data_IF_605742953196
#
_entry.id   IF_605742953196
#
_cell.length_a   1.000
_cell.length_b   1.000
_cell.length_c   1.000
_cell.angle_alpha   90.00
_cell.angle_beta   90.00
_cell.angle_gamma   90.00
#
_symmetry.space_group_name_H-M   'P 1'
#
loop_
_entity.id
_entity.type
_entity.pdbx_description
1 polymer ?
#
# COMPACT_ATOMS: atom_id res chain seq x y z
N UNK A 1 13.09 19.44 2.84
CA UNK A 1 12.60 19.11 2.02
C UNK A 1 13.13 20.47 0.24
N UNK A 2 13.14 21.48 1.20
CA UNK A 2 13.93 22.60 -0.14
C UNK A 2 14.81 22.17 -0.49
N UNK A 3 16.06 22.02 0.46
CA UNK A 3 17.33 22.09 -0.33
C UNK A 3 17.62 21.16 -0.97
N UNK A 4 17.11 19.65 -0.93
CA UNK A 4 17.08 18.83 -2.13
C UNK A 4 15.86 18.95 -3.13
N UNK A 5 14.74 19.10 -2.89
CA UNK A 5 13.49 18.82 -3.95
C UNK A 5 13.54 20.66 -4.80
N UNK A 6 13.32 21.47 -4.13
CA UNK A 6 13.07 22.90 -4.50
C UNK A 6 14.31 23.47 -4.94
N UNK A 7 15.95 23.63 -4.54
CA UNK A 7 17.01 23.94 -4.78
C UNK A 7 17.90 22.83 -5.51
N UNK A 8 18.33 21.63 -5.51
CA UNK A 8 19.02 20.63 -6.22
C UNK A 8 18.27 20.32 -7.12
N UNK A 9 17.21 19.81 -7.29
CA UNK A 9 15.84 19.72 -8.05
C UNK A 9 15.51 20.14 -9.00
N UNK A 10 14.91 21.37 -8.27
CA UNK A 10 14.31 22.14 -9.36
C UNK A 10 12.74 21.77 -8.94
N UNK A 11 12.46 21.09 -8.86
CA UNK A 11 11.02 20.56 -8.24
C UNK A 11 9.85 22.03 -7.94
N UNK A 12 9.21 22.27 -8.85
CA UNK A 12 8.19 23.30 -8.86
C UNK A 12 6.53 22.50 -8.63
N UNK A 13 6.37 21.55 -8.59
CA UNK A 13 5.17 20.75 -8.25
C UNK A 13 5.00 21.26 -6.80
N UNK A 14 3.48 20.47 -6.09
CA UNK A 14 3.30 20.35 -4.95
C UNK A 14 3.98 19.69 -4.05
N UNK A 15 4.08 19.69 -3.14
CA UNK A 15 4.92 18.75 -1.94
C UNK A 15 4.05 18.26 -0.83
N UNK A 16 3.56 16.47 -0.76
CA UNK A 16 2.28 16.39 0.17
C UNK A 16 4.06 15.75 0.97
N UNK A 17 2.51 15.34 2.26
CA UNK A 17 3.39 14.53 3.94
C UNK A 17 2.77 13.57 2.96
N UNK A 18 3.62 12.02 3.74
CA UNK A 18 2.64 11.25 4.01
C UNK A 18 1.26 11.33 5.28
N UNK A 19 0.67 10.55 5.49
CA UNK A 19 -0.23 10.16 6.24
C UNK A 19 -0.19 11.25 7.67
N UNK A 20 0.13 12.41 8.20
CA UNK A 20 0.38 12.35 9.92
C UNK A 20 0.00 12.04 10.93
N UNK A 21 -1.15 10.39 10.70
CA UNK A 21 -1.70 9.93 11.53
C UNK A 21 -0.78 8.68 11.75
N UNK A 22 0.45 8.79 10.77
CA UNK A 22 1.43 7.64 10.85
C UNK A 22 1.94 7.38 12.39
N UNK A 23 1.74 6.14 13.30
CA UNK A 23 2.16 6.28 14.63
C UNK A 23 3.79 6.83 14.74
N UNK A 24 4.69 6.58 14.05
CA UNK A 24 5.84 7.13 13.84
C UNK A 24 6.10 8.75 14.22
N UNK A 25 5.19 9.54 13.60
CA UNK A 25 5.31 10.81 13.97
C UNK A 25 4.31 11.23 15.00
N UNK A 26 2.85 10.70 15.22
CA UNK A 26 2.37 10.93 15.94
C UNK A 26 3.49 10.95 17.70
N UNK A 27 3.98 9.82 17.73
CA UNK A 27 4.77 9.50 19.18
C UNK A 27 5.77 10.61 19.15
N UNK A 28 6.50 10.80 18.12
CA UNK A 28 7.68 11.74 18.44
C UNK A 28 7.23 13.05 18.72
N UNK A 29 6.31 13.86 17.90
CA UNK A 29 6.03 15.24 17.69
C UNK A 29 5.07 15.80 18.22
N UNK A 30 3.88 14.84 18.25
CA UNK A 30 2.54 15.19 18.71
C UNK A 30 2.34 16.18 17.38
N UNK A 31 0.78 16.47 16.71
CA UNK A 31 0.22 16.84 15.86
C UNK A 31 0.43 18.08 15.08
N UNK A 32 0.68 19.04 16.39
CA UNK A 32 0.72 20.29 15.79
C UNK A 32 2.12 20.39 15.63
N UNK A 33 3.70 20.28 16.52
CA UNK A 33 4.65 20.21 16.10
C UNK A 33 5.16 19.57 14.72
N UNK A 34 4.91 18.42 14.46
CA UNK A 34 5.07 18.26 13.13
C UNK A 34 4.32 18.63 11.99
N UNK A 35 3.46 19.01 12.48
CA UNK A 35 2.44 19.79 11.22
C UNK A 35 3.25 21.14 11.05
N UNK A 36 3.97 21.83 12.11
CA UNK A 36 4.98 23.37 12.12
C UNK A 36 6.27 22.62 11.34
N UNK A 37 6.59 21.97 11.69
CA UNK A 37 7.96 21.07 11.12
C UNK A 37 7.95 20.48 9.76
N UNK A 38 6.62 20.22 9.10
CA UNK A 38 6.47 19.71 7.21
C UNK A 38 6.28 20.97 7.06
N UNK A 39 5.63 22.29 7.16
CA UNK A 39 5.78 23.06 6.91
C UNK A 39 7.04 24.28 6.60
N UNK A 40 7.65 24.34 8.20
CA UNK A 40 9.08 24.70 7.87
C UNK A 40 9.95 23.83 6.67
N UNK A 41 9.94 22.80 6.69
CA UNK A 41 10.56 21.72 5.60
C UNK A 41 10.44 22.12 4.73
N UNK A 42 9.46 23.21 4.04
CA UNK A 42 8.92 22.94 2.63
C UNK A 42 7.79 22.17 1.77
N UNK A 43 6.78 21.37 2.47
CA UNK A 43 6.09 20.92 1.83
C UNK A 43 4.72 21.98 2.12
N UNK A 44 3.43 21.81 1.03
CA UNK A 44 2.44 22.85 0.47
C UNK A 44 1.15 22.19 1.37
N UNK A 45 1.15 20.86 1.20
CA UNK A 45 0.02 20.06 1.85
C UNK A 45 0.32 19.21 2.98
N UNK A 46 -0.36 19.28 4.39
CA UNK A 46 -0.46 18.23 5.48
C UNK A 46 -1.03 17.22 5.19
N UNK A 47 -1.15 15.79 4.84
CA UNK A 47 -2.14 14.82 4.23
C UNK A 47 -2.38 14.49 5.64
N UNK A 48 -3.59 13.92 5.96
CA UNK A 48 -4.64 13.45 6.66
C UNK A 48 -3.88 13.81 8.50
N UNK A 49 -4.02 14.97 9.04
CA UNK A 49 -3.53 15.61 10.42
C UNK A 49 -4.65 14.91 11.00
N UNK A 50 -4.91 14.22 12.48
CA UNK A 50 -5.40 13.45 13.13
C UNK A 50 -6.26 14.47 13.42
N UNK A 51 -6.08 15.48 13.88
CA UNK A 51 -6.98 16.59 14.24
C UNK A 51 -6.33 17.85 13.84
N UNK A 52 -7.47 18.23 13.06
CA UNK A 52 -7.33 19.47 11.95
C UNK A 52 -7.58 20.70 12.59
N UNK A 53 -8.19 21.04 13.48
CA UNK A 53 -7.74 22.51 14.73
C UNK A 53 -6.58 22.31 15.41
N UNK A 54 -6.20 21.30 16.04
CA UNK A 54 -4.68 21.60 16.63
C UNK A 54 -3.88 21.63 15.84
N UNK A 55 -3.68 20.86 14.43
CA UNK A 55 -2.85 21.41 13.35
C UNK A 55 -3.05 23.08 13.07
N UNK A 56 -4.32 23.58 12.65
CA UNK A 56 -4.30 24.95 12.62
C UNK A 56 -3.92 25.96 13.88
N UNK A 57 -4.37 25.79 14.91
CA UNK A 57 -3.58 26.03 16.18
C UNK A 57 -2.55 26.30 16.07
N UNK A 58 -1.41 25.31 16.06
CA UNK A 58 0.03 25.16 16.00
C UNK A 58 0.27 26.18 15.29
N UNK A 59 0.05 25.96 13.62
CA UNK A 59 0.59 27.03 12.45
C UNK A 59 0.39 28.40 13.22
N UNK A 60 -0.43 28.54 13.05
CA UNK A 60 -1.21 30.14 13.46
C UNK A 60 -0.17 30.61 14.70
N UNK A 61 0.26 30.09 15.77
CA UNK A 61 1.10 30.37 17.10
C UNK A 61 2.58 30.26 16.47
N UNK A 62 2.82 29.56 15.34
CA UNK A 62 4.34 29.29 14.89
C UNK A 62 4.28 30.82 13.98
N UNK A 63 3.46 31.09 13.11
CA UNK A 63 3.33 32.03 12.62
C UNK A 63 3.19 33.40 13.43
N UNK A 64 3.22 33.72 14.41
CA UNK A 64 2.67 34.56 15.54
C UNK A 64 3.87 34.93 15.87
N UNK A 65 4.84 33.77 16.68
CA UNK A 65 6.05 33.91 17.12
C UNK A 65 7.41 33.75 15.73
N UNK A 66 6.56 33.61 14.91
CA UNK A 66 7.77 34.23 14.05
C UNK A 66 8.81 33.06 13.28
N UNK A 67 8.25 31.35 13.79
CA UNK A 67 9.12 30.65 13.43
C UNK A 67 8.58 30.07 11.73
N UNK A 68 7.32 30.64 11.63
CA UNK A 68 7.02 30.09 10.02
C UNK A 68 7.07 31.81 10.06
N UNK A 69 7.23 32.12 8.56
CA UNK A 69 6.56 33.23 7.98
C UNK A 69 5.33 33.36 6.90
N UNK A 70 4.49 34.24 6.95
CA UNK A 70 3.27 34.40 6.41
C UNK A 70 4.20 34.32 4.86
N UNK A 71 5.20 34.37 4.77
CA UNK A 71 5.74 34.47 3.37
C UNK A 71 5.45 33.07 2.37
N UNK A 72 6.09 32.01 3.56
CA UNK A 72 6.55 31.14 3.22
C UNK A 72 4.76 29.63 3.05
N UNK A 73 3.60 30.31 3.71
CA UNK A 73 2.56 29.58 3.85
C UNK A 73 1.82 30.34 2.37
N UNK A 74 1.91 31.77 2.23
CA UNK A 74 1.44 32.41 0.81
C UNK A 74 2.10 31.33 -0.77
N UNK A 75 3.77 31.37 -0.15
CA UNK A 75 3.51 30.24 -1.51
C UNK A 75 3.23 28.80 -1.27
N UNK A 76 3.23 28.07 -0.77
CA UNK A 76 2.46 26.79 -0.92
C UNK A 76 0.91 27.04 -1.49
N UNK A 77 0.15 27.80 -0.67
CA UNK A 77 -1.13 28.13 -1.21
C UNK A 77 -1.06 29.05 -2.70
N UNK A 78 -0.36 29.67 -3.28
CA UNK A 78 -0.14 30.30 -4.78
C UNK A 78 0.50 29.10 -5.51
N UNK A 79 0.93 27.64 -4.75
CA UNK A 79 1.09 26.82 -5.89
C UNK A 79 -0.15 25.57 -5.80
N UNK A 80 -1.11 25.75 -4.65
CA UNK A 80 -2.42 24.59 -4.62
C UNK A 80 -3.16 25.35 -5.51
N UNK A 81 -3.19 26.77 -5.54
CA UNK A 81 -4.33 27.20 -6.10
C UNK A 81 -3.83 27.54 -8.01
N UNK A 82 -2.42 27.39 -8.19
CA UNK A 82 -2.03 27.15 -9.32
C UNK A 82 -2.27 25.93 -10.22
N UNK A 83 -1.78 25.12 -8.97
CA UNK A 83 -2.67 23.39 -9.70
C UNK A 83 -3.75 23.46 -9.86
N UNK A 84 -4.57 23.77 -8.93
CA UNK A 84 -6.17 23.98 -9.16
C UNK A 84 -6.72 24.67 -10.60
N UNK A 85 -6.07 25.98 -10.72
CA UNK A 85 -6.45 25.92 -11.97
C UNK A 85 -5.82 25.35 -13.16
N UNK A 86 -4.38 24.73 -13.43
CA UNK A 86 -4.44 24.53 -14.05
C UNK A 86 -5.55 22.84 -14.39
N UNK A 87 -5.62 22.39 -13.74
CA UNK A 87 -6.63 21.32 -13.39
C UNK A 87 -8.33 21.97 -14.29
N UNK A 88 -8.98 22.86 -13.77
CA UNK A 88 -9.90 24.06 -14.48
C UNK A 88 -10.92 23.80 -13.14
N UNK A 89 -10.67 22.90 -12.11
CA UNK A 89 -11.39 23.05 -10.66
C UNK A 89 -12.30 24.56 -10.15
N UNK A 90 -11.44 25.65 -10.55
CA UNK A 90 -11.73 26.68 -10.29
C UNK A 90 -13.43 27.55 -11.18
N UNK A 91 -13.59 26.27 -12.51
CA UNK A 91 -14.56 26.57 -13.49
C UNK A 91 -15.34 25.51 -13.25
N UNK A 92 -14.77 24.59 -13.13
CA UNK A 92 -15.98 23.24 -12.56
C UNK A 92 -15.41 22.80 -11.00
N UNK A 93 -16.92 22.70 -10.29
CA UNK A 93 -16.34 22.65 -9.06
C UNK A 93 -16.71 21.16 -8.62
N UNK A 94 -17.68 20.44 -9.62
CA UNK A 94 -18.26 19.49 -9.91
C UNK A 94 -17.53 18.46 -10.71
N UNK A 95 -17.67 17.18 -10.19
CA UNK A 95 -17.38 16.05 -11.15
C UNK A 95 -18.59 15.05 -11.49
N UNK A 96 -18.89 14.76 -12.72
CA UNK A 96 -19.91 13.86 -13.22
C UNK A 96 -19.65 12.19 -12.58
N UNK A 97 -19.73 11.69 -12.11
CA UNK A 97 -20.07 10.36 -11.24
C UNK A 97 -20.58 9.73 -12.68
N UNK A 98 -20.58 10.10 -13.59
CA UNK A 98 -21.39 9.30 -14.60
C UNK A 98 -20.00 9.06 -15.95
N UNK A 99 -19.40 9.98 -15.81
CA UNK A 99 -18.04 10.12 -16.81
C UNK A 99 -17.05 9.26 -15.97
N UNK A 100 -17.02 8.57 -14.68
CA UNK A 100 -16.31 7.91 -13.97
C UNK A 100 -16.25 6.33 -14.52
N UNK A 101 -17.24 5.53 -15.59
CA UNK A 101 -17.72 4.72 -15.56
C UNK A 101 -16.81 3.82 -16.73
N UNK A 102 -15.54 4.60 -17.05
CA UNK A 102 -14.95 4.31 -18.26
C UNK A 102 -13.57 3.76 -17.77
N UNK A 103 -13.09 4.43 -16.68
CA UNK A 103 -11.91 3.81 -15.52
C UNK A 103 -12.30 2.15 -15.72
N UNK A 104 -12.81 1.40 -16.61
CA UNK A 104 -12.60 0.18 -16.69
C UNK A 104 -11.04 0.14 -16.37
N UNK A 105 -10.50 -0.92 -15.23
CA UNK A 105 -8.97 -1.45 -15.23
C UNK A 105 -8.82 -1.89 -16.34
N UNK A 106 -7.41 -1.52 -16.98
CA UNK A 106 -7.29 -2.56 -18.31
C UNK A 106 -7.97 -3.81 -18.31
N UNK A 107 -8.16 -4.52 -19.79
CA UNK A 107 -8.73 -5.50 -20.37
C UNK A 107 -8.10 -6.63 -19.40
N UNK A 108 -8.28 -7.63 -18.25
CA UNK A 108 -8.02 -8.56 -17.94
C UNK A 108 -6.84 -9.08 -18.12
N UNK A 109 -6.38 -8.85 -19.79
CA UNK A 109 -5.37 -9.41 -20.41
C UNK A 109 -4.37 -8.60 -20.19
N UNK A 110 -4.12 -7.49 -19.61
CA UNK A 110 -3.01 -6.54 -19.66
C UNK A 110 -2.59 -7.00 -17.97
N UNK A 111 -3.41 -6.99 -17.15
CA UNK A 111 -3.03 -7.41 -15.78
C UNK A 111 -2.46 -8.96 -15.76
N UNK A 112 -2.99 -9.99 -16.38
CA UNK A 112 -2.78 -11.36 -16.64
C UNK A 112 -1.13 -11.13 -17.04
N UNK A 113 -0.97 -10.24 -18.24
CA UNK A 113 0.45 -10.50 -18.76
C UNK A 113 1.44 -9.60 -17.80
N UNK A 114 1.15 -8.48 -16.70
CA UNK A 114 2.17 -7.70 -16.06
C UNK A 114 2.29 -9.01 -14.80
N UNK A 115 1.52 -9.93 -14.36
CA UNK A 115 1.51 -10.94 -13.46
C UNK A 115 2.38 -11.92 -14.18
N UNK A 116 2.11 -12.14 -15.20
CA UNK A 116 3.19 -13.65 -16.12
C UNK A 116 4.91 -12.88 -16.01
N UNK A 117 4.81 -11.55 -16.67
CA UNK A 117 6.13 -11.09 -16.56
C UNK A 117 6.51 -10.72 -15.47
N UNK A 118 6.27 -10.70 -13.98
CA UNK A 118 6.41 -10.67 -12.66
C UNK A 118 6.54 -11.88 -12.02
N UNK A 119 6.53 -12.89 -12.30
CA UNK A 119 6.92 -13.87 -11.97
C UNK A 119 8.59 -14.63 -12.86
N UNK A 120 9.34 -14.04 -11.75
CA UNK A 120 10.85 -14.26 -12.12
C UNK A 120 10.63 -16.07 -12.28
N UNK A 121 12.02 -16.12 -12.92
CA UNK A 121 12.57 -17.84 -12.60
C UNK A 121 12.52 -18.67 -11.39
N UNK A 122 11.67 -19.57 -11.25
CA UNK A 122 12.10 -20.00 -9.70
C UNK A 122 13.13 -19.90 -9.45
N UNK A 123 13.38 -19.72 -7.81
CA UNK A 123 14.33 -19.04 -7.87
C UNK A 123 15.52 -20.65 -7.00
N UNK A 124 14.84 -21.40 -6.95
CA UNK A 124 14.69 -23.09 -6.49
C UNK A 124 13.97 -23.74 -7.25
N UNK A 125 14.76 -24.75 -8.11
CA UNK A 125 13.60 -26.06 -8.56
C UNK A 125 14.43 -27.39 -8.89
N UNK A 126 15.24 -27.52 -7.29
CA UNK A 126 16.28 -28.89 -7.41
C UNK A 126 16.20 -29.83 -7.89
N UNK A 127 14.78 -30.26 -8.10
CA UNK A 127 14.19 -31.60 -8.40
C UNK A 127 12.60 -31.44 -9.98
N UNK A 128 13.16 -30.66 -10.51
CA UNK A 128 12.22 -30.49 -11.33
C UNK A 128 10.80 -30.74 -11.34
N UNK A 129 10.31 -29.86 -10.23
CA UNK A 129 9.06 -30.46 -9.90
C UNK A 129 7.88 -29.20 -10.69
N UNK A 130 8.69 -28.37 -11.34
CA UNK A 130 7.75 -27.80 -12.27
C UNK A 130 7.82 -27.90 -13.58
N UNK A 131 6.64 -28.16 -14.20
CA UNK A 131 5.00 -27.79 -14.36
C UNK A 131 5.05 -28.89 -13.26
N UNK A 132 3.68 -28.95 -12.62
CA UNK A 132 3.45 -29.79 -11.68
C UNK A 132 2.35 -30.84 -12.94
N UNK A 133 2.33 -31.95 -12.34
CA UNK A 133 2.37 -33.37 -12.93
C UNK A 133 0.94 -33.74 -12.40
N UNK A 134 -0.38 -33.15 -13.24
CA UNK A 134 -1.89 -33.59 -12.82
C UNK A 134 -1.94 -34.85 -11.81
N UNK A 135 -1.53 -35.68 -13.30
CA UNK A 135 -1.72 -37.36 -13.13
C UNK A 135 -0.44 -37.79 -12.26
N UNK A 136 0.18 -37.10 -11.96
CA UNK A 136 1.31 -37.83 -11.10
C UNK A 136 0.54 -38.62 -9.49
N UNK A 137 1.34 -39.70 -9.84
CA UNK A 137 1.10 -40.96 -8.39
C UNK A 137 1.42 -39.74 -7.04
N UNK A 138 0.75 -39.36 -6.40
CA UNK A 138 1.08 -38.61 -4.87
C UNK A 138 -0.04 -37.97 -4.33
N UNK A 139 -0.08 -37.62 -3.12
CA UNK A 139 -1.14 -36.79 -2.51
C UNK A 139 -0.62 -35.27 -2.80
N UNK A 140 -1.56 -34.75 -3.21
CA UNK A 140 -1.30 -33.24 -3.69
C UNK A 140 -2.80 -32.17 -2.41
N UNK A 141 -1.25 -31.82 -1.35
CA UNK A 141 -1.67 -30.80 -0.22
C UNK A 141 -1.31 -29.47 -0.79
N UNK A 142 -2.15 -28.38 -0.86
CA UNK A 142 -1.98 -26.93 -0.43
C UNK A 142 -2.30 -26.17 0.63
N UNK A 143 -1.28 -26.15 1.18
CA UNK A 143 -1.62 -25.71 2.53
C UNK A 143 -1.38 -24.03 2.27
N UNK A 144 -2.44 -23.15 2.59
CA UNK A 144 -2.83 -21.91 2.54
C UNK A 144 -2.20 -21.16 3.80
N UNK A 145 -1.08 -20.18 3.94
CA UNK A 145 -1.00 -19.36 5.34
C UNK A 145 -1.13 -17.44 4.20
N UNK A 146 -2.36 -17.00 5.03
CA UNK A 146 -2.78 -15.44 5.07
C UNK A 146 -2.75 -15.14 6.32
N UNK A 147 -2.87 -13.67 6.42
CA UNK A 147 -3.27 -12.95 7.55
C UNK A 147 -4.78 -12.99 7.68
N UNK A 148 -5.72 -13.00 8.33
CA UNK A 148 -7.11 -13.20 8.42
C UNK A 148 -7.87 -11.89 7.51
N UNK A 149 -7.37 -10.90 7.55
CA UNK A 149 -7.14 -9.95 6.93
C UNK A 149 -7.54 -9.35 5.48
N UNK A 150 -6.43 -10.49 4.97
CA UNK A 150 -6.64 -10.85 3.46
C UNK A 150 -7.23 -11.84 2.81
N UNK A 151 -8.33 -11.82 2.91
CA UNK A 151 -9.53 -12.40 2.53
C UNK A 151 -9.55 -13.06 0.99
N UNK A 152 -8.28 -12.23 0.11
CA UNK A 152 -8.62 -12.51 -1.46
C UNK A 152 -7.59 -13.32 -1.14
N UNK A 153 -6.37 -13.92 -0.72
CA UNK A 153 -5.17 -14.13 -0.93
C UNK A 153 -5.33 -15.23 -1.13
N UNK A 154 -4.64 -16.05 -2.55
CA UNK A 154 -4.50 -17.03 -2.84
C UNK A 154 -5.75 -18.12 -3.31
N UNK A 155 -7.21 -17.25 -3.62
CA UNK A 155 -8.14 -17.67 -4.07
C UNK A 155 -7.67 -17.91 -5.48
N UNK A 156 -7.39 -17.16 -6.32
CA UNK A 156 -7.19 -17.32 -7.49
C UNK A 156 -6.57 -18.98 -7.64
N UNK A 157 -5.27 -19.36 -7.08
CA UNK A 157 -4.49 -19.95 -7.44
C UNK A 157 -5.13 -20.93 -6.70
N UNK A 158 -5.67 -21.50 -5.46
CA UNK A 158 -7.05 -22.25 -5.07
C UNK A 158 -7.95 -23.05 -6.39
N UNK A 159 -8.08 -21.89 -6.48
CA UNK A 159 -9.63 -22.05 -7.79
C UNK A 159 -8.82 -22.67 -9.33
N UNK A 160 -7.15 -22.11 -9.34
CA UNK A 160 -7.01 -22.80 -10.65
C UNK A 160 -6.18 -23.98 -10.32
N UNK A 161 -5.85 -24.21 -9.25
CA UNK A 161 -5.28 -25.55 -8.88
C UNK A 161 -6.50 -26.85 -8.93
N UNK A 162 -7.59 -26.69 -7.78
CA UNK A 162 -8.68 -27.29 -8.14
C UNK A 162 -9.07 -27.92 -9.00
N UNK A 163 -9.02 -26.80 -10.84
CA UNK A 163 -9.62 -26.51 -11.64
C UNK A 163 -8.63 -28.10 -12.29
N UNK A 164 -7.50 -27.97 -12.05
CA UNK A 164 -6.44 -28.93 -12.54
C UNK A 164 -6.28 -30.07 -11.86
N UNK A 165 -6.35 -30.34 -10.83
CA UNK A 165 -6.17 -31.25 -9.73
C UNK A 165 -7.11 -31.53 -8.73
N UNK A 166 -8.14 -32.25 -8.84
CA UNK A 166 -9.26 -31.98 -8.66
C UNK A 166 -9.68 -32.86 -6.74
N UNK A 167 -8.42 -33.68 -6.88
CA UNK A 167 -7.64 -34.58 -5.41
C UNK A 167 -7.11 -33.73 -4.46
N UNK A 168 -6.98 -32.69 -4.91
CA UNK A 168 -6.38 -31.42 -3.84
C UNK A 168 -6.88 -31.41 -2.60
N UNK A 169 -5.91 -31.50 -1.43
CA UNK A 169 -6.28 -31.00 0.13
C UNK A 169 -6.09 -29.63 -0.07
N UNK A 170 -6.88 -28.98 0.58
CA UNK A 170 -6.73 -27.56 0.65
C UNK A 170 -6.79 -27.21 2.37
N UNK A 171 -5.25 -26.65 3.11
CA UNK A 171 -5.58 -26.78 4.54
C UNK A 171 -5.44 -24.85 4.34
N UNK A 172 -6.27 -24.02 5.14
CA UNK A 172 -6.48 -22.93 5.49
C UNK A 172 -5.69 -22.35 6.79
N UNK A 173 -4.73 -22.09 7.15
CA UNK A 173 -3.83 -21.32 8.17
C UNK A 173 -3.80 -19.96 8.52
N UNK A 174 -4.13 -19.24 9.38
CA UNK A 174 -3.88 -17.77 9.93
C UNK A 174 -3.01 -17.19 11.36
N UNK A 175 -2.91 -16.42 11.76
CA UNK A 175 -2.61 -16.12 13.36
C UNK A 175 -3.80 -16.47 14.12
N UNK A 176 -4.86 -16.83 13.71
CA UNK A 176 -6.07 -17.11 14.44
C UNK A 176 -6.26 -18.72 14.49
N UNK A 177 -5.31 -19.45 14.15
CA UNK A 177 -5.63 -20.86 13.85
C UNK A 177 -5.25 -21.47 15.01
N UNK A 178 -6.06 -22.50 15.71
CA UNK A 178 -5.39 -23.36 16.68
C UNK A 178 -4.51 -24.14 16.60
N UNK A 179 -4.01 -24.40 17.44
CA UNK A 179 -2.59 -25.40 18.01
C UNK A 179 -3.18 -26.85 16.78
N UNK A 180 -4.26 -27.08 17.40
CA UNK A 180 -4.60 -28.32 16.66
C UNK A 180 -4.97 -28.67 15.22
N UNK A 181 -5.02 -27.07 14.57
CA UNK A 181 -5.24 -26.84 12.71
C UNK A 181 -3.89 -27.17 12.43
N UNK A 182 -2.72 -26.48 13.42
CA UNK A 182 -1.18 -26.36 12.82
C UNK A 182 -1.15 -27.87 12.72
N UNK A 183 -1.20 -28.80 14.20
CA UNK A 183 -0.76 -30.21 14.18
C UNK A 183 -1.56 -31.41 13.31
N UNK A 184 -3.40 -30.98 12.47
CA UNK A 184 -3.60 -31.55 11.57
C UNK A 184 -3.15 -31.08 10.42
N UNK A 185 -2.55 -30.30 9.60
CA UNK A 185 -1.99 -29.77 8.92
C UNK A 185 -0.40 -30.73 8.86
N UNK A 186 0.12 -31.13 9.88
CA UNK A 186 1.39 -31.39 10.43
C UNK A 186 1.31 -33.25 9.66
N UNK A 187 0.11 -33.96 9.94
CA UNK A 187 -0.19 -35.24 9.44
C UNK A 187 -0.21 -35.35 7.65
N UNK A 188 -0.29 -34.61 7.35
CA UNK A 188 0.79 -34.88 5.82
C UNK A 188 2.15 -34.71 5.61
N UNK A 189 2.91 -34.65 6.49
CA UNK A 189 3.70 -34.62 6.21
C UNK A 189 4.86 -35.31 7.29
N UNK A 190 4.33 -36.77 7.77
CA UNK A 190 5.46 -37.47 8.45
C UNK A 190 7.09 -37.14 8.84
N UNK A 191 7.07 -36.78 7.65
CA UNK A 191 8.73 -37.28 7.91
C UNK A 191 9.80 -35.83 7.76
N UNK A 192 9.08 -34.58 7.82
CA UNK A 192 10.09 -33.13 8.55
C UNK A 192 10.14 -32.76 9.22
N UNK A 193 10.76 -34.02 10.33
CA UNK A 193 11.55 -33.60 11.82
C UNK A 193 12.46 -34.16 12.16
N UNK A 194 13.34 -34.28 11.03
CA UNK A 194 14.90 -34.43 11.02
C UNK A 194 15.46 -33.52 10.29
N UNK A 195 15.94 -32.66 10.76
CA UNK A 195 17.05 -31.58 10.31
C UNK A 195 16.49 -30.13 10.57
N UNK A 196 16.60 -29.94 11.87
CA UNK A 196 17.32 -28.32 12.79
C UNK A 196 18.04 -28.42 13.22
#
# INVERSE_FOLDING_TARGET
MTGLLRDDLGFDGLLFTDALTMRAITEAYGIGEASVRALEAGADVLLSPKDVSTAIDAVLAAIESGRLTRFNIEESVRRILEMKAKLGLHLGRTVSLMRWTRCRLRSPSCVRRLSRCSLDHPCEDNQGLIPLNPDGPGLTVHIRYAPSSWLWANRSFSGGLLGRMPDVTQVLLDERSSPEAYAAARIYFPTLTNSL
#
